data_IF_989118410905
#
_entry.id   IF_989118410905
#
_cell.length_a   1.000
_cell.length_b   1.000
_cell.length_c   1.000
_cell.angle_alpha   90.00
_cell.angle_beta   90.00
_cell.angle_gamma   90.00
#
_symmetry.space_group_name_H-M   'P 1'
#
loop_
_entity.id
_entity.type
_entity.pdbx_description
1 polymer ?
#
# COMPACT_ATOMS: atom_id res chain seq x y z
N UNK A 1 -59.68 -35.15 -18.29
CA UNK A 1 -59.35 -34.32 -16.68
C UNK A 1 -57.41 -34.87 -16.90
N UNK A 2 -56.99 -33.76 -17.86
CA UNK A 2 -54.99 -33.98 -18.10
C UNK A 2 -54.69 -32.77 -18.45
N UNK A 3 -54.44 -31.56 -17.62
CA UNK A 3 -53.91 -30.67 -17.60
C UNK A 3 -52.54 -30.88 -16.86
N UNK A 4 -51.34 -31.10 -17.48
CA UNK A 4 -49.84 -31.44 -17.03
C UNK A 4 -49.31 -29.74 -17.34
N UNK A 5 -49.33 -28.89 -16.38
CA UNK A 5 -48.82 -27.94 -16.40
C UNK A 5 -47.07 -27.56 -16.44
N UNK A 6 -46.49 -28.44 -17.42
CA UNK A 6 -44.85 -28.22 -17.88
C UNK A 6 -44.70 -26.84 -17.80
N UNK A 7 -44.87 -26.19 -17.08
CA UNK A 7 -43.61 -24.63 -16.79
C UNK A 7 -42.64 -25.18 -17.34
N UNK A 8 -42.29 -24.13 -18.51
CA UNK A 8 -40.91 -24.46 -19.12
C UNK A 8 -39.86 -23.12 -18.26
N UNK A 9 -38.87 -23.93 -17.00
CA UNK A 9 -37.80 -23.03 -17.02
C UNK A 9 -37.07 -22.80 -17.36
N UNK A 10 -37.13 -22.01 -18.23
CA UNK A 10 -35.75 -21.28 -19.08
C UNK A 10 -34.71 -21.28 -17.84
N UNK A 11 -33.53 -21.89 -18.44
CA UNK A 11 -32.49 -22.02 -17.66
C UNK A 11 -31.44 -21.31 -18.84
N UNK A 12 -31.42 -20.07 -18.31
CA UNK A 12 -30.62 -19.05 -18.22
C UNK A 12 -28.95 -19.73 -17.66
N UNK A 13 -28.07 -20.42 -18.63
CA UNK A 13 -27.00 -20.51 -18.33
C UNK A 13 -26.18 -18.81 -18.28
N UNK A 14 -25.41 -18.58 -17.02
CA UNK A 14 -25.09 -17.61 -16.42
C UNK A 14 -23.34 -18.54 -17.04
N UNK A 15 -22.51 -17.69 -17.95
CA UNK A 15 -21.47 -17.71 -18.42
C UNK A 15 -20.18 -16.80 -17.77
N UNK A 16 -19.53 -17.06 -16.94
CA UNK A 16 -18.42 -16.21 -16.43
C UNK A 16 -17.00 -16.12 -17.56
N UNK A 17 -17.35 -15.18 -18.36
CA UNK A 17 -15.74 -15.13 -19.08
C UNK A 17 -14.76 -14.11 -18.58
N UNK A 18 -13.71 -14.44 -18.29
CA UNK A 18 -12.59 -13.44 -17.79
C UNK A 18 -12.38 -12.99 -18.72
N UNK A 19 -12.27 -11.49 -18.75
CA UNK A 19 -12.45 -10.65 -20.32
C UNK A 19 -10.90 -10.01 -19.89
N UNK A 20 -10.49 -9.39 -18.42
CA UNK A 20 -9.35 -8.94 -18.64
C UNK A 20 -8.93 -8.64 -17.23
N UNK A 21 -7.14 -8.70 -17.15
CA UNK A 21 -6.52 -8.63 -15.65
C UNK A 21 -6.68 -6.76 -16.01
N UNK A 22 -7.35 -6.88 -14.60
CA UNK A 22 -6.81 -4.93 -14.09
C UNK A 22 -5.95 -5.18 -12.98
N UNK A 23 -4.43 -4.04 -13.14
CA UNK A 23 -4.11 -4.11 -12.19
C UNK A 23 -4.24 -2.75 -11.21
N UNK A 24 -4.26 -3.07 -9.95
CA UNK A 24 -4.94 -2.20 -8.59
C UNK A 24 -3.63 -2.45 -7.63
N UNK A 25 -3.87 -0.98 -7.38
CA UNK A 25 -2.63 -0.86 -6.36
C UNK A 25 -3.09 -0.74 -5.16
N UNK A 26 -3.17 -1.42 -4.39
CA UNK A 26 -3.80 -1.37 -3.25
C UNK A 26 -1.94 -0.91 -1.79
N UNK A 27 -2.12 -0.55 -0.65
CA UNK A 27 -1.55 0.35 -0.06
C UNK A 27 -1.87 -0.28 1.16
N UNK A 28 -0.83 -1.52 1.59
CA UNK A 28 -0.66 -1.96 2.75
C UNK A 28 0.09 -1.22 3.94
N UNK A 29 -0.64 -1.00 5.27
CA UNK A 29 -0.11 -0.72 6.35
C UNK A 29 0.94 -1.28 7.20
N UNK A 30 2.04 -0.92 7.75
CA UNK A 30 2.78 -1.83 8.40
C UNK A 30 3.46 -0.91 9.70
N UNK A 31 3.50 -1.59 10.77
CA UNK A 31 3.85 -0.61 12.09
C UNK A 31 5.11 -1.34 12.61
N UNK A 32 6.62 -0.79 12.70
CA UNK A 32 7.52 -1.67 12.77
C UNK A 32 7.89 -0.70 14.05
N UNK A 33 8.63 -1.51 15.04
CA UNK A 33 9.35 -0.79 16.12
C UNK A 33 11.16 -0.85 15.91
N UNK A 34 11.79 -0.18 15.51
CA UNK A 34 12.94 -0.02 15.72
C UNK A 34 14.11 0.02 16.30
N UNK A 35 14.74 -0.24 16.47
CA UNK A 35 15.99 0.29 17.74
C UNK A 35 17.38 0.78 17.41
N UNK A 36 17.59 2.08 17.85
CA UNK A 36 18.37 3.05 17.68
C UNK A 36 20.15 2.16 17.36
N UNK A 37 20.74 2.50 16.68
CA UNK A 37 21.87 1.90 16.44
C UNK A 37 22.75 3.24 16.91
N UNK A 38 24.28 2.91 17.72
CA UNK A 38 24.66 4.22 18.13
C UNK A 38 25.65 4.86 16.50
N UNK A 39 25.93 3.72 15.89
CA UNK A 39 26.71 4.22 14.82
C UNK A 39 25.58 4.73 13.35
N UNK A 40 24.60 3.78 12.85
CA UNK A 40 23.39 3.63 11.70
C UNK A 40 22.38 4.54 12.55
N UNK A 41 21.58 5.06 13.40
CA UNK A 41 21.13 5.26 13.53
C UNK A 41 19.59 4.31 13.44
N UNK A 42 18.61 4.78 13.24
CA UNK A 42 17.70 3.26 12.81
C UNK A 42 17.91 2.69 11.00
N UNK A 43 18.92 3.47 10.59
CA UNK A 43 19.50 2.55 9.52
C UNK A 43 18.32 2.82 8.49
N UNK A 44 17.96 4.26 8.19
CA UNK A 44 17.10 4.49 6.98
C UNK A 44 17.18 5.92 6.51
N UNK A 45 17.34 6.11 5.07
CA UNK A 45 17.31 7.62 4.60
C UNK A 45 15.95 7.86 4.18
N UNK A 46 15.46 9.24 4.24
CA UNK A 46 14.39 9.30 4.17
C UNK A 46 14.30 10.56 2.78
N UNK A 47 13.17 11.05 2.00
CA UNK A 47 13.23 11.63 0.91
C UNK A 47 11.97 12.28 1.18
N UNK A 48 11.11 12.91 0.31
CA UNK A 48 10.25 14.08 -0.05
C UNK A 48 9.59 15.19 1.13
N UNK A 49 8.44 15.43 1.31
CA UNK A 49 7.77 15.95 2.18
C UNK A 49 7.92 17.40 1.39
N UNK A 50 6.42 18.17 2.30
CA UNK A 50 6.32 19.16 1.29
C UNK A 50 6.67 20.12 0.32
N UNK A 51 8.20 20.60 1.36
CA UNK A 51 9.26 21.44 0.57
C UNK A 51 9.86 20.56 -0.47
N UNK A 52 9.70 19.39 -0.52
CA UNK A 52 10.24 18.85 -1.94
C UNK A 52 9.39 17.80 -1.97
N UNK A 53 8.43 18.20 -2.72
CA UNK A 53 7.41 17.39 -3.78
C UNK A 53 7.69 16.50 -4.78
N UNK A 54 7.87 15.38 -5.02
CA UNK A 54 7.53 14.74 -6.15
C UNK A 54 7.35 15.31 -7.34
N UNK A 55 8.29 15.43 -8.18
CA UNK A 55 8.17 16.12 -9.87
C UNK A 55 6.93 15.49 -10.65
N UNK A 56 7.34 14.17 -10.26
CA UNK A 56 5.82 13.56 -11.17
C UNK A 56 4.63 13.52 -10.83
N UNK A 57 4.35 13.68 -9.39
CA UNK A 57 2.67 13.44 -9.19
C UNK A 57 2.45 14.38 -8.06
N UNK A 58 3.68 15.43 -7.97
CA UNK A 58 3.22 16.43 -6.66
C UNK A 58 3.35 15.78 -5.49
N UNK A 59 3.89 14.27 -4.92
CA UNK A 59 3.53 13.81 -3.67
C UNK A 59 4.38 14.28 -2.66
N UNK A 60 3.65 15.05 -2.10
CA UNK A 60 4.39 15.36 -0.57
C UNK A 60 5.02 14.22 0.49
N UNK A 61 4.76 13.04 0.11
CA UNK A 61 4.82 12.13 1.51
C UNK A 61 6.11 11.97 1.87
N UNK A 62 6.37 11.65 3.41
CA UNK A 62 7.84 11.26 3.56
C UNK A 62 8.24 9.53 2.82
N UNK A 63 9.17 9.89 2.37
CA UNK A 63 9.30 8.46 1.57
C UNK A 63 10.78 8.10 2.25
N UNK A 64 10.76 6.27 2.53
CA UNK A 64 12.21 5.44 2.56
C UNK A 64 12.88 5.47 1.12
N UNK A 65 13.63 6.54 0.94
CA UNK A 65 14.53 6.34 -0.11
C UNK A 65 15.92 5.60 -0.38
N UNK A 66 16.09 5.56 0.81
CA UNK A 66 17.63 3.93 1.42
C UNK A 66 16.91 3.16 2.64
N UNK A 67 17.70 2.28 2.93
CA UNK A 67 17.95 1.13 4.02
C UNK A 67 19.22 1.15 4.20
N UNK A 68 19.92 1.27 5.44
CA UNK A 68 21.44 0.84 5.42
C UNK A 68 21.52 -0.44 5.68
N UNK A 69 22.77 -0.92 4.83
CA UNK A 69 23.27 -2.24 5.01
C UNK A 69 23.44 -2.85 6.37
N UNK A 70 22.70 -3.86 6.89
CA UNK A 70 23.09 -4.20 8.43
C UNK A 70 23.11 -3.78 9.35
N UNK A 71 21.75 -2.61 9.27
CA UNK A 71 21.76 -1.88 10.26
C UNK A 71 19.87 -2.57 10.53
N UNK A 72 19.85 -1.29 11.62
CA UNK A 72 17.68 -2.20 12.09
C UNK A 72 16.87 -2.18 11.37
N UNK A 73 17.02 -1.51 10.46
CA UNK A 73 15.77 -1.63 9.66
C UNK A 73 15.43 -2.30 8.49
N UNK A 74 17.03 -3.59 8.73
CA UNK A 74 17.14 -4.04 7.45
C UNK A 74 15.82 -5.27 7.47
N UNK A 75 15.35 -5.96 6.33
CA UNK A 75 14.45 -7.23 6.27
C UNK A 75 13.03 -6.30 6.93
N UNK A 76 13.13 -5.37 7.22
CA UNK A 76 11.26 -4.61 8.10
C UNK A 76 11.05 -3.80 7.71
N UNK A 77 11.60 -2.47 6.98
CA UNK A 77 11.44 -1.54 6.32
C UNK A 77 11.62 -1.53 4.57
N UNK A 78 11.34 -1.01 3.66
CA UNK A 78 11.81 -1.56 2.51
C UNK A 78 11.77 0.18 1.64
N UNK A 79 12.90 0.53 0.57
CA UNK A 79 12.75 1.74 0.26
C UNK A 79 11.30 1.75 -0.91
N UNK A 80 11.13 3.13 -0.99
CA UNK A 80 9.20 3.51 -1.49
C UNK A 80 8.77 3.56 -0.22
N UNK A 81 8.65 2.77 0.82
CA UNK A 81 7.68 2.54 2.22
C UNK A 81 7.21 4.39 2.11
N UNK A 82 6.07 4.46 2.26
CA UNK A 82 5.45 5.80 2.54
C UNK A 82 4.93 6.09 4.16
N UNK A 83 5.99 6.50 4.97
CA UNK A 83 6.13 6.75 6.10
C UNK A 83 4.74 7.72 6.51
N UNK A 84 3.51 7.30 7.37
CA UNK A 84 2.53 7.79 7.32
C UNK A 84 2.75 8.30 8.94
N UNK A 85 3.79 7.71 9.83
CA UNK A 85 3.49 7.85 11.64
C UNK A 85 4.93 7.88 12.24
N UNK A 86 5.60 8.03 13.12
CA UNK A 86 6.78 7.82 13.95
C UNK A 86 6.16 8.48 15.19
N UNK A 87 6.34 7.66 16.24
CA UNK A 87 6.03 7.65 17.53
C UNK A 87 4.74 8.33 18.12
N UNK A 88 3.34 7.61 16.84
CA UNK A 88 1.92 8.13 16.99
C UNK A 88 1.57 10.23 16.62
N UNK A 89 3.26 10.32 15.49
CA UNK A 89 3.14 11.99 15.08
C UNK A 89 3.16 11.66 13.67
N UNK A 90 2.13 11.94 13.47
CA UNK A 90 1.63 11.76 11.77
C UNK A 90 2.65 12.44 10.93
N UNK A 91 3.18 11.62 10.01
CA UNK A 91 3.91 12.35 8.79
C UNK A 91 3.24 12.92 7.60
N UNK A 92 1.93 13.19 7.76
CA UNK A 92 1.39 13.68 6.70
C UNK A 92 1.85 15.54 5.92
N UNK A 93 1.97 15.41 4.69
CA UNK A 93 1.79 16.76 4.43
C UNK A 93 3.29 17.48 5.41
N UNK A 94 4.11 16.94 6.17
CA UNK A 94 4.73 17.58 6.99
C UNK A 94 6.36 18.37 5.89
N UNK A 95 7.95 18.49 6.36
CA UNK A 95 8.70 18.98 5.99
C UNK A 95 9.59 18.04 6.22
N UNK A 96 10.46 17.79 5.22
CA UNK A 96 11.63 16.66 5.00
C UNK A 96 12.08 17.23 6.68
N UNK A 97 12.29 18.31 6.70
CA UNK A 97 13.36 18.93 7.95
C UNK A 97 12.75 18.45 9.90
N UNK A 98 11.13 18.12 9.31
CA UNK A 98 10.11 18.46 10.56
C UNK A 98 10.51 16.37 10.15
N UNK A 99 10.46 15.60 9.55
CA UNK A 99 10.46 14.31 10.03
C UNK A 99 11.57 14.08 10.37
N UNK A 100 12.57 14.43 9.71
CA UNK A 100 14.16 13.82 10.26
C UNK A 100 14.63 14.67 11.73
N UNK A 101 13.80 15.83 12.18
CA UNK A 101 14.29 16.02 13.53
C UNK A 101 13.06 15.37 14.64
N UNK A 102 11.97 14.95 13.84
CA UNK A 102 11.19 14.04 14.42
C UNK A 102 11.59 12.28 14.69
N UNK A 103 12.37 11.83 13.77
CA UNK A 103 13.28 10.64 13.76
C UNK A 103 14.68 10.79 14.57
N UNK A 104 15.28 12.16 14.87
CA UNK A 104 16.28 12.48 15.92
C UNK A 104 16.07 12.14 17.23
N UNK A 105 14.65 13.34 17.69
CA UNK A 105 14.45 13.36 19.03
C UNK A 105 13.87 11.68 19.59
N UNK A 106 13.46 10.75 18.30
CA UNK A 106 12.96 9.38 19.27
C UNK A 106 14.30 9.01 19.98
N UNK A 107 13.73 8.37 21.21
CA UNK A 107 15.13 7.87 21.83
C UNK A 107 15.54 6.48 21.15
N UNK A 108 15.74 5.76 22.45
CA UNK A 108 15.94 4.36 22.06
C UNK A 108 15.11 3.39 21.05
N UNK A 109 14.02 3.82 20.87
CA UNK A 109 12.81 2.81 19.92
C UNK A 109 12.40 4.05 19.44
N UNK A 110 11.81 4.06 18.29
CA UNK A 110 11.09 4.44 17.09
C UNK A 110 10.48 3.86 16.75
N UNK A 111 8.37 4.13 17.04
CA UNK A 111 7.76 3.30 16.44
C UNK A 111 7.40 4.16 15.19
N UNK A 112 7.40 3.09 13.81
CA UNK A 112 7.23 3.89 12.52
C UNK A 112 6.21 2.88 11.99
N UNK A 113 4.90 3.85 11.14
CA UNK A 113 4.08 3.11 10.76
C UNK A 113 4.18 3.66 9.21
N UNK A 114 4.09 2.99 8.22
CA UNK A 114 4.46 3.07 6.78
C UNK A 114 3.21 2.68 5.89
N UNK A 115 2.96 2.85 5.03
CA UNK A 115 2.32 2.50 3.62
C UNK A 115 2.88 1.80 2.49
N UNK A 116 2.79 0.74 2.67
CA UNK A 116 3.65 0.05 0.90
C UNK A 116 2.91 -0.09 -0.21
N UNK A 117 2.84 -0.18 -1.36
CA UNK A 117 1.79 -0.55 -2.54
C UNK A 117 2.34 -1.70 -2.48
N UNK A 118 1.16 -2.52 -2.72
CA UNK A 118 1.06 -4.21 -3.15
C UNK A 118 0.34 -4.13 -4.48
N UNK A 119 0.65 -4.22 -5.55
CA UNK A 119 -0.05 -4.31 -7.16
C UNK A 119 -0.75 -5.76 -7.37
N UNK A 120 -1.78 -5.56 -7.07
CA UNK A 120 -2.56 -6.72 -7.75
C UNK A 120 -2.94 -6.88 -8.77
N UNK A 121 -3.09 -8.17 -9.48
CA UNK A 121 -3.80 -9.07 -10.55
C UNK A 121 -5.52 -9.13 -10.33
N UNK A 122 -6.29 -8.39 -10.95
CA UNK A 122 -7.57 -8.54 -10.29
C UNK A 122 -8.12 -8.82 -11.66
N UNK A 123 -8.55 -10.40 -11.82
CA UNK A 123 -9.61 -10.58 -13.19
C UNK A 123 -10.95 -9.71 -13.06
N UNK A 124 -11.16 -9.11 -14.32
CA UNK A 124 -12.71 -8.61 -14.12
C UNK A 124 -13.69 -9.70 -14.63
N UNK A 125 -14.45 -9.95 -14.07
CA UNK A 125 -15.26 -10.85 -14.46
C UNK A 125 -17.07 -10.15 -14.95
N UNK A 126 -16.88 -10.18 -15.92
CA UNK A 126 -17.88 -9.49 -16.39
C UNK A 126 -19.17 -10.82 -17.29
N UNK A 127 -20.75 -10.35 -16.34
CA UNK A 127 -21.79 -11.35 -16.30
C UNK A 127 -22.27 -10.96 -17.47
N UNK A 128 -22.31 -12.15 -18.47
CA UNK A 128 -23.20 -11.87 -19.53
C UNK A 128 -23.82 -12.99 -19.75
N UNK A 129 -25.75 -12.44 -20.11
CA UNK A 129 -26.60 -13.40 -20.25
C UNK A 129 -26.63 -13.63 -21.56
N UNK A 130 -26.17 -15.18 -22.12
CA UNK A 130 -26.74 -15.42 -23.63
C UNK A 130 -28.20 -16.22 -23.59
N UNK A 131 -28.63 -15.14 -24.64
CA UNK A 131 -30.03 -15.70 -24.89
C UNK A 131 -29.93 -16.23 -26.04
N UNK A 132 -30.08 -17.61 -25.95
CA UNK A 132 -29.81 -18.86 -27.04
C UNK A 132 -31.40 -18.79 -27.64
N UNK A 133 -31.59 -18.02 -29.32
CA UNK A 133 -32.88 -18.25 -29.81
C UNK A 133 -33.27 -19.70 -29.96
#
# INVERSE_FOLDING_TARGET
DGDQVRGQLSNMAVRFEVAEMEEMTIWEQYTITLNRDPRKGFGIAISGGRDRPSSSDGDTSIVISDVVPGGPAVGRLQTRDKIAMVNGLSMENVSSSFAISTLKTCGKLANITVKRPRYLQVAKVEEYCTQHH
#
